data_IF_772884565375
#
_entry.id   IF_772884565375
#
_cell.length_a   1.000
_cell.length_b   1.000
_cell.length_c   1.000
_cell.angle_alpha   90.00
_cell.angle_beta   90.00
_cell.angle_gamma   90.00
#
_symmetry.space_group_name_H-M   'P 1'
#
loop_
_entity.id
_entity.type
_entity.pdbx_description
1 polymer ?
#
# COMPACT_ATOMS: atom_id res chain seq x y z
N UNK A 1 -10.86 11.83 -1.46
CA UNK A 1 -10.05 11.71 0.69
C UNK A 1 -8.77 11.29 -0.18
N UNK A 2 -7.92 12.53 0.63
CA UNK A 2 -6.44 12.09 0.76
C UNK A 2 -6.26 11.09 2.36
N UNK A 3 -5.28 10.29 1.84
CA UNK A 3 -5.09 9.23 3.09
C UNK A 3 -4.24 9.82 3.56
N UNK A 4 -4.31 10.46 4.90
CA UNK A 4 -2.95 10.78 6.28
C UNK A 4 -1.75 9.86 6.10
N UNK A 5 -1.86 8.90 6.36
CA UNK A 5 -0.81 8.06 6.23
C UNK A 5 0.10 7.91 4.89
N UNK A 6 -0.36 7.80 3.90
CA UNK A 6 0.40 8.05 2.69
C UNK A 6 0.90 9.14 2.55
N UNK A 7 -0.04 10.72 2.80
CA UNK A 7 0.79 12.20 2.47
C UNK A 7 2.09 12.21 3.52
N UNK A 8 2.16 11.54 4.67
CA UNK A 8 2.88 11.61 5.50
C UNK A 8 4.32 11.22 4.88
N UNK A 9 3.65 9.70 4.23
CA UNK A 9 5.60 8.68 4.00
C UNK A 9 5.69 10.28 2.66
N UNK A 10 4.95 10.39 1.62
CA UNK A 10 5.32 11.02 0.99
C UNK A 10 6.13 12.38 1.01
N UNK A 11 5.38 13.10 2.32
CA UNK A 11 6.48 14.53 2.95
C UNK A 11 8.16 13.93 3.31
N UNK A 12 7.83 12.47 3.89
CA UNK A 12 9.24 12.08 4.58
C UNK A 12 9.68 11.52 3.20
N UNK A 13 9.69 11.06 2.60
CA UNK A 13 10.40 10.89 1.60
C UNK A 13 10.54 11.72 0.53
N UNK A 14 9.93 12.84 0.05
CA UNK A 14 9.63 13.76 -0.96
C UNK A 14 9.85 15.46 -0.18
N UNK A 15 10.72 15.53 1.05
CA UNK A 15 10.90 16.95 1.98
C UNK A 15 10.91 17.91 0.95
N UNK A 16 11.26 18.27 -0.31
CA UNK A 16 11.60 19.33 -0.91
C UNK A 16 10.48 19.37 -1.60
N UNK A 17 9.39 19.04 -2.03
CA UNK A 17 8.41 19.30 -1.98
C UNK A 17 7.27 19.91 -1.21
N UNK A 18 6.44 20.71 -1.08
CA UNK A 18 5.70 21.33 -0.67
C UNK A 18 4.45 20.63 -0.95
N UNK A 19 3.77 19.91 -1.91
CA UNK A 19 2.41 18.92 -1.75
C UNK A 19 2.91 17.99 -2.66
N UNK A 20 3.71 16.61 -2.05
CA UNK A 20 4.50 15.52 -2.73
C UNK A 20 2.92 14.91 -3.07
N UNK A 21 3.22 14.06 -4.46
CA UNK A 21 2.42 13.38 -4.74
C UNK A 21 2.46 11.89 -5.31
N UNK A 22 1.52 11.05 -5.14
CA UNK A 22 2.44 9.20 -5.38
C UNK A 22 3.44 9.45 -6.82
N UNK A 23 2.49 10.27 -7.72
CA UNK A 23 2.98 10.18 -8.88
C UNK A 23 4.63 10.83 -8.98
N UNK A 24 4.80 12.02 -8.17
CA UNK A 24 6.37 11.97 -7.61
C UNK A 24 7.52 11.11 -7.22
N UNK A 25 6.71 10.09 -6.99
CA UNK A 25 8.09 9.20 -6.52
C UNK A 25 8.34 8.25 -8.16
N UNK A 26 7.28 7.64 -8.66
CA UNK A 26 7.38 7.49 -9.92
C UNK A 26 6.26 7.40 -10.96
N UNK A 27 6.55 8.00 -12.39
CA UNK A 27 5.58 8.45 -13.65
C UNK A 27 4.30 7.44 -13.52
N UNK A 28 4.37 5.97 -13.71
CA UNK A 28 3.58 5.00 -13.38
C UNK A 28 2.74 4.82 -12.32
N UNK A 29 3.43 5.25 -11.04
CA UNK A 29 1.88 5.44 -10.12
C UNK A 29 1.00 6.46 -10.41
N UNK A 30 0.86 7.45 -11.26
CA UNK A 30 0.10 8.32 -11.86
C UNK A 30 -1.29 7.42 -12.39
N UNK A 31 -0.74 6.04 -12.89
CA UNK A 31 -1.82 5.51 -13.22
C UNK A 31 -2.62 4.65 -12.57
N UNK A 32 -3.66 4.60 -12.17
CA UNK A 32 -4.46 4.00 -11.31
C UNK A 32 -4.56 2.22 -11.39
N UNK A 33 -4.71 2.27 -12.54
CA UNK A 33 -4.63 1.16 -13.32
C UNK A 33 -3.43 -0.25 -12.58
N UNK A 34 -2.34 0.86 -13.41
CA UNK A 34 -0.81 0.15 -12.36
C UNK A 34 -0.78 -0.11 -11.01
N UNK A 35 -1.14 1.31 -10.51
CA UNK A 35 -1.01 1.14 -9.13
C UNK A 35 -1.68 0.51 -8.05
N UNK A 36 -2.51 -0.20 -8.54
CA UNK A 36 -4.06 -0.75 -7.83
C UNK A 36 -3.05 -2.52 -8.67
N UNK A 37 -2.54 -2.58 -9.61
CA UNK A 37 -1.86 -4.09 -9.81
C UNK A 37 -0.93 -4.14 -8.68
N UNK A 38 0.11 -2.68 -8.69
CA UNK A 38 1.05 -3.48 -7.45
C UNK A 38 1.07 -3.35 -6.24
N UNK A 39 -0.68 -2.99 -5.81
CA UNK A 39 -1.37 -2.93 -4.61
C UNK A 39 -1.49 -4.24 -4.45
N UNK A 40 -2.26 -4.35 -5.43
CA UNK A 40 -2.85 -6.20 -5.20
C UNK A 40 -1.65 -7.28 -5.02
N UNK A 41 -0.66 -7.00 -5.94
CA UNK A 41 1.07 -7.63 -6.10
C UNK A 41 1.07 -7.83 -4.76
N UNK A 42 1.76 -6.86 -4.08
CA UNK A 42 2.72 -6.45 -2.69
C UNK A 42 1.17 -7.03 -1.38
N UNK A 43 -0.04 -6.82 -1.60
CA UNK A 43 -0.73 -7.98 -0.89
C UNK A 43 -0.37 -9.25 -0.79
N UNK A 44 -0.52 -9.56 -1.69
CA UNK A 44 -0.42 -11.42 -2.17
C UNK A 44 0.93 -11.80 -1.63
N UNK A 45 1.78 -11.09 -1.65
CA UNK A 45 3.19 -11.10 -0.87
C UNK A 45 3.36 -11.34 0.08
N UNK A 46 2.75 -10.27 0.97
CA UNK A 46 3.51 -9.76 2.11
C UNK A 46 2.14 -10.46 2.68
N UNK A 47 1.05 -10.39 2.64
CA UNK A 47 -0.61 -10.66 3.30
C UNK A 47 -0.88 -11.86 2.17
N UNK A 48 -0.49 -13.11 2.14
CA UNK A 48 -1.05 -14.55 1.52
C UNK A 48 -2.57 -14.87 1.92
N UNK A 49 -2.56 -14.89 3.31
CA UNK A 49 -3.85 -14.42 3.98
C UNK A 49 -5.26 -13.90 3.96
N UNK A 50 -4.34 -12.55 3.02
CA UNK A 50 -5.98 -11.45 3.12
C UNK A 50 -5.22 -10.56 4.18
N UNK A 51 -5.74 -9.40 4.00
CA UNK A 51 -5.67 -8.11 4.95
C UNK A 51 -6.68 -7.71 5.85
N UNK A 52 -7.75 -8.80 5.88
CA UNK A 52 -9.15 -8.24 6.06
C UNK A 52 -9.40 -9.05 7.39
N UNK A 53 -10.71 -9.36 8.20
CA UNK A 53 -10.95 -10.23 9.13
C UNK A 53 -10.71 -11.63 8.73
N UNK A 54 -10.56 -12.13 7.35
CA UNK A 54 -10.98 -13.45 6.90
C UNK A 54 -9.20 -13.53 7.05
N UNK A 55 -8.56 -12.58 6.72
CA UNK A 55 -7.14 -12.80 6.50
C UNK A 55 -6.49 -13.15 7.99
N UNK A 56 -6.85 -12.16 8.64
CA UNK A 56 -6.61 -12.59 10.18
C UNK A 56 -6.77 -13.69 10.81
N UNK A 57 -8.42 -14.47 10.30
CA UNK A 57 -8.90 -15.31 11.23
C UNK A 57 -7.54 -16.57 10.99
N UNK A 58 -7.49 -16.61 9.07
CA UNK A 58 -6.69 -17.73 8.77
C UNK A 58 -5.54 -17.83 9.19
N UNK A 59 -4.56 -16.40 9.30
CA UNK A 59 -3.21 -16.46 10.03
C UNK A 59 -3.27 -17.33 10.97
N UNK A 60 -4.15 -16.59 12.17
CA UNK A 60 -4.18 -17.19 13.02
C UNK A 60 -4.46 -18.78 13.60
N UNK A 61 -5.27 -19.43 12.46
CA UNK A 61 -5.80 -20.96 12.69
C UNK A 61 -4.10 -21.69 11.87
N UNK A 62 -3.23 -21.08 10.97
CA UNK A 62 -1.90 -21.43 10.14
C UNK A 62 -0.98 -21.59 11.57
N UNK A 63 -0.64 -20.47 12.13
CA UNK A 63 0.00 -20.61 13.61
C UNK A 63 -0.25 -20.91 14.62
N UNK A 64 -1.50 -21.64 15.02
CA UNK A 64 -2.25 -22.54 15.77
C UNK A 64 -1.74 -23.88 15.58
N UNK A 65 -1.29 -24.34 14.48
CA UNK A 65 -0.93 -25.88 13.72
C UNK A 65 0.44 -26.08 14.02
#
# INVERSE_FOLDING_TARGET
>A
MVNPSVTTVLKTVLPHLADPMLGDLHISLYNKSHLVSLIEKIKFEVFPMGTDWEGLYCAQLYNSS
#
